data_IF_625882308447
#
_entry.id   IF_625882308447
#
_cell.length_a   1.000
_cell.length_b   1.000
_cell.length_c   1.000
_cell.angle_alpha   90.00
_cell.angle_beta   90.00
_cell.angle_gamma   90.00
#
_symmetry.space_group_name_H-M   'P 1'
#
loop_
_entity.id
_entity.type
_entity.pdbx_description
1 polymer ?
#
# COMPACT_ATOMS: atom_id res chain seq x y z
N UNK A 1 -14.03 74.64 -13.07
CA UNK A 1 -14.67 73.94 -12.23
C UNK A 1 -14.28 72.58 -13.46
N UNK A 2 -13.07 71.92 -13.05
CA UNK A 2 -12.63 70.89 -13.53
C UNK A 2 -12.01 69.81 -12.89
N UNK A 3 -12.53 68.76 -12.19
CA UNK A 3 -12.16 68.19 -10.87
C UNK A 3 -11.94 66.80 -11.49
N UNK A 4 -10.98 66.32 -11.46
CA UNK A 4 -9.95 65.34 -12.13
C UNK A 4 -9.86 64.44 -11.10
N UNK A 5 -10.26 62.96 -11.31
CA UNK A 5 -10.62 62.14 -10.41
C UNK A 5 -9.04 61.50 -10.44
N UNK A 6 -8.55 60.92 -9.59
CA UNK A 6 -7.52 59.56 -9.34
C UNK A 6 -8.03 58.48 -9.82
N UNK A 7 -7.30 57.81 -10.95
CA UNK A 7 -7.55 56.64 -11.18
C UNK A 7 -6.61 55.80 -10.02
N UNK A 8 -7.64 54.51 -9.51
CA UNK A 8 -7.09 53.53 -8.52
C UNK A 8 -5.95 52.46 -9.49
N UNK A 9 -5.19 52.44 -8.82
CA UNK A 9 -4.38 51.63 -8.75
C UNK A 9 -4.43 50.43 -8.58
N UNK A 10 -5.01 49.07 -9.01
CA UNK A 10 -5.58 47.72 -8.50
C UNK A 10 -4.06 47.05 -8.43
N UNK A 11 -3.69 46.62 -6.98
CA UNK A 11 -2.55 45.82 -6.70
C UNK A 11 -2.68 44.47 -7.15
N UNK A 12 -2.07 44.22 -7.82
CA UNK A 12 -2.14 42.70 -8.36
C UNK A 12 -1.65 41.73 -7.60
N UNK A 13 -2.60 41.33 -6.85
CA UNK A 13 -2.66 39.96 -5.93
C UNK A 13 -2.16 38.98 -6.55
N UNK A 14 -1.11 38.73 -6.37
CA UNK A 14 -0.84 37.27 -7.15
C UNK A 14 -1.03 36.21 -6.31
N UNK A 15 -2.39 35.81 -6.46
CA UNK A 15 -2.25 34.36 -5.84
C UNK A 15 -2.05 33.11 -5.90
N UNK A 16 -1.00 32.75 -5.31
CA UNK A 16 -0.20 31.76 -5.18
C UNK A 16 -1.37 30.45 -4.94
N UNK A 17 -1.23 30.08 -6.19
CA UNK A 17 -1.62 28.73 -6.00
C UNK A 17 -0.80 27.64 -5.24
N UNK A 18 -1.43 27.41 -4.07
CA UNK A 18 -0.64 25.88 -3.34
C UNK A 18 -0.15 25.59 -4.34
N UNK A 19 0.89 24.68 -4.06
CA UNK A 19 1.80 23.33 -4.38
C UNK A 19 1.36 22.35 -4.03
N UNK A 20 0.55 21.89 -4.74
CA UNK A 20 0.03 20.42 -4.47
C UNK A 20 1.47 19.73 -5.19
N UNK A 21 2.13 18.94 -4.87
CA UNK A 21 3.25 18.54 -4.86
C UNK A 21 2.29 16.96 -5.60
N UNK A 22 2.77 16.22 -6.14
CA UNK A 22 2.01 15.21 -6.76
C UNK A 22 2.16 14.01 -5.28
N UNK A 23 1.11 14.13 -4.18
CA UNK A 23 1.25 13.79 -3.76
C UNK A 23 0.92 11.95 -4.00
N UNK A 24 1.54 10.99 -3.70
CA UNK A 24 1.24 9.54 -4.00
C UNK A 24 0.23 9.15 -3.88
N UNK A 25 -1.01 8.94 -4.91
CA UNK A 25 -2.23 8.92 -4.70
C UNK A 25 -2.60 6.95 -4.20
N UNK A 26 -1.12 6.55 -4.35
CA UNK A 26 -1.62 5.38 -3.63
C UNK A 26 -1.77 5.24 -1.79
N UNK A 27 -1.10 6.03 -1.46
CA UNK A 27 -1.21 6.21 0.39
C UNK A 27 -2.53 6.90 0.21
N UNK A 28 -3.37 7.81 -0.28
CA UNK A 28 -4.44 8.39 0.12
C UNK A 28 -5.92 6.83 0.10
N UNK A 29 -5.61 6.70 -0.70
CA UNK A 29 -6.76 5.37 -1.30
C UNK A 29 -6.77 4.37 0.04
N UNK A 30 -5.67 4.37 1.01
CA UNK A 30 -5.63 3.21 1.82
C UNK A 30 -5.84 3.48 3.00
N UNK A 31 -5.92 5.24 3.35
CA UNK A 31 -6.70 5.76 4.36
C UNK A 31 -8.04 5.78 4.29
N UNK A 32 -8.75 5.81 2.95
CA UNK A 32 -10.15 6.05 3.24
C UNK A 32 -10.46 4.50 2.97
N UNK A 33 -9.75 3.29 2.66
CA UNK A 33 -10.37 2.35 3.31
C UNK A 33 -10.62 1.61 4.86
N UNK A 34 -9.25 1.99 5.01
CA UNK A 34 -9.64 1.80 6.68
C UNK A 34 -10.81 2.27 7.48
N UNK A 35 -10.49 3.26 7.47
CA UNK A 35 -12.08 4.31 8.15
C UNK A 35 -13.15 3.56 7.68
N UNK A 36 -13.45 2.93 5.85
CA UNK A 36 -14.20 2.07 5.74
C UNK A 36 -14.65 0.90 6.88
N UNK A 37 -13.27 0.12 6.94
CA UNK A 37 -13.29 -0.90 7.74
C UNK A 37 -13.76 -0.72 8.85
N UNK A 38 -13.54 0.61 10.19
CA UNK A 38 -13.17 0.71 11.22
C UNK A 38 -15.04 0.92 11.68
N UNK A 39 -15.59 1.33 10.62
CA UNK A 39 -17.16 1.52 10.49
C UNK A 39 -18.39 0.36 10.53
N UNK A 40 -17.73 -0.68 10.76
CA UNK A 40 -17.96 -2.08 10.70
C UNK A 40 -18.64 -2.37 12.08
N UNK A 41 -19.47 -3.00 12.61
CA UNK A 41 -19.34 -3.68 13.51
C UNK A 41 -18.46 -4.39 14.86
N UNK A 42 -18.42 -4.38 15.87
CA UNK A 42 -16.95 -4.64 16.50
C UNK A 42 -17.16 -6.42 16.06
N UNK A 43 -15.99 -6.90 16.00
CA UNK A 43 -15.80 -8.74 15.77
C UNK A 43 -15.78 -8.19 14.10
N UNK A 44 -16.47 -7.54 12.99
CA UNK A 44 -15.82 -7.40 11.86
C UNK A 44 -14.42 -7.37 11.24
N UNK A 45 -13.91 -8.67 11.12
CA UNK A 45 -12.73 -8.85 10.19
C UNK A 45 -12.34 -9.47 8.98
N UNK A 46 -11.07 -8.89 8.19
CA UNK A 46 -10.84 -9.30 7.06
C UNK A 46 -9.86 -9.88 7.43
N UNK A 47 -10.92 -11.63 6.77
CA UNK A 47 -10.73 -12.87 6.81
C UNK A 47 -10.63 -13.56 5.15
N UNK A 48 -10.15 -13.28 4.33
CA UNK A 48 -10.41 -14.13 3.14
C UNK A 48 -10.16 -15.31 3.15
N UNK A 49 -10.54 -16.00 2.19
CA UNK A 49 -10.36 -17.42 1.61
C UNK A 49 -9.34 -17.09 0.79
N UNK A 50 -8.36 -18.36 0.89
CA UNK A 50 -7.50 -18.60 -0.48
C UNK A 50 -8.13 -18.09 -1.70
N UNK A 51 -9.00 -18.99 -1.93
CA UNK A 51 -9.49 -18.80 -3.63
C UNK A 51 -9.88 -17.17 -3.57
N UNK A 52 -10.77 -16.32 -2.43
CA UNK A 52 -10.45 -15.31 -2.99
C UNK A 52 -9.57 -14.20 -2.99
N UNK A 53 -8.48 -14.73 -2.15
CA UNK A 53 -7.06 -13.78 -1.97
C UNK A 53 -6.47 -14.14 -3.40
N UNK A 54 -6.58 -14.88 -4.22
CA UNK A 54 -6.14 -15.54 -5.44
C UNK A 54 -7.20 -14.67 -6.64
N UNK A 55 -7.94 -14.64 -6.56
CA UNK A 55 -9.20 -14.11 -7.85
C UNK A 55 -9.59 -13.20 -7.47
N UNK A 56 -10.26 -12.83 -6.30
CA UNK A 56 -10.66 -11.06 -6.20
C UNK A 56 -9.73 -10.10 -6.07
N UNK A 57 -8.17 -10.52 -5.48
CA UNK A 57 -7.21 -9.60 -5.32
C UNK A 57 -5.65 -9.87 -6.01
N UNK A 58 -5.62 -10.86 -6.03
CA UNK A 58 -4.42 -10.93 -6.79
C UNK A 58 -4.73 -10.73 -8.39
N UNK A 59 -5.20 -11.92 -8.69
CA UNK A 59 -5.58 -11.58 -10.35
C UNK A 59 -6.25 -10.20 -10.63
N UNK A 60 -7.10 -9.31 -10.35
CA UNK A 60 -7.40 -8.30 -10.37
C UNK A 60 -6.44 -7.11 -10.16
N UNK A 61 -5.25 -7.57 -9.17
CA UNK A 61 -3.69 -7.07 -9.15
C UNK A 61 -3.40 -6.78 -10.47
N UNK A 62 -3.27 -7.95 -10.33
CA UNK A 62 -1.91 -8.03 -11.80
C UNK A 62 -2.77 -7.75 -13.49
N UNK A 63 -4.02 -7.85 -13.51
CA UNK A 63 -4.60 -7.35 -14.39
C UNK A 63 -4.91 -5.97 -14.40
N UNK A 64 -4.36 -4.89 -13.51
CA UNK A 64 -4.93 -3.53 -12.95
C UNK A 64 -5.92 -3.20 -13.20
N UNK A 65 -6.90 -4.22 -12.44
CA UNK A 65 -8.42 -3.96 -12.61
C UNK A 65 -8.68 -3.42 -11.14
N UNK A 66 -10.06 -2.65 -10.98
CA UNK A 66 -10.67 -2.22 -9.52
C UNK A 66 -10.60 -3.17 -8.30
N UNK A 67 -10.03 -3.09 -7.45
CA UNK A 67 -9.92 -4.11 -6.65
C UNK A 67 -10.97 -3.74 -5.52
N UNK A 68 -11.80 -4.61 -5.12
CA UNK A 68 -12.57 -4.09 -3.80
C UNK A 68 -12.61 -3.99 -2.51
N UNK A 69 -12.91 -2.84 -1.87
CA UNK A 69 -12.21 -2.59 -0.37
C UNK A 69 -11.54 -3.53 0.53
N UNK A 70 -10.78 -3.20 0.48
CA UNK A 70 -9.43 -4.39 1.20
C UNK A 70 -8.47 -3.74 2.27
N UNK A 71 -7.64 -4.02 3.15
CA UNK A 71 -6.84 -3.85 4.01
C UNK A 71 -5.04 -4.18 3.15
N UNK A 72 -4.92 -4.50 2.22
CA UNK A 72 -4.18 -5.16 1.49
C UNK A 72 -2.97 -3.97 1.25
N UNK A 73 -1.93 -3.76 1.09
CA UNK A 73 -1.08 -2.95 1.01
C UNK A 73 -0.09 -3.01 0.43
N UNK A 74 0.73 -2.66 -0.61
CA UNK A 74 1.45 -2.66 -1.36
C UNK A 74 2.98 -2.05 -0.85
N UNK A 75 3.85 -3.39 -0.20
CA UNK A 75 4.84 -2.91 0.39
C UNK A 75 6.04 -3.76 -0.48
N UNK A 76 7.60 -3.58 -0.36
CA UNK A 76 8.55 -4.06 -1.08
C UNK A 76 9.07 -5.48 0.20
N UNK A 77 8.47 -6.40 0.69
CA UNK A 77 8.45 -7.13 1.53
C UNK A 77 9.71 -7.71 1.83
N UNK A 78 10.64 -7.90 1.04
CA UNK A 78 12.11 -8.24 1.20
C UNK A 78 12.79 -6.74 1.69
N UNK A 79 12.70 -5.96 1.36
CA UNK A 79 13.55 -4.41 2.41
C UNK A 79 12.91 -4.53 4.18
N UNK A 80 11.83 -5.11 4.46
CA UNK A 80 11.72 -4.99 5.93
C UNK A 80 12.01 -6.48 6.63
N UNK A 81 11.64 -6.18 7.89
CA UNK A 81 11.44 -7.42 8.78
C UNK A 81 9.91 -7.08 9.31
N UNK A 82 9.96 -8.40 9.24
CA UNK A 82 8.35 -8.63 10.10
C UNK A 82 8.03 -7.95 11.15
N UNK A 83 8.53 -7.72 12.41
CA UNK A 83 8.09 -6.79 13.36
C UNK A 83 7.95 -5.31 13.01
N UNK A 84 8.82 -4.75 12.32
CA UNK A 84 8.95 -3.23 11.52
C UNK A 84 7.71 -3.37 10.97
N UNK A 85 7.40 -3.93 10.11
CA UNK A 85 5.81 -4.00 9.02
C UNK A 85 5.23 -3.92 10.58
N UNK A 86 4.74 -4.98 11.08
CA UNK A 86 3.08 -4.99 12.09
C UNK A 86 3.36 -3.49 12.85
N UNK A 87 4.12 -3.23 13.00
CA UNK A 87 4.50 -1.77 13.76
C UNK A 87 3.85 -0.42 12.82
N UNK A 88 4.34 -0.56 11.54
CA UNK A 88 4.05 0.53 10.93
C UNK A 88 2.98 0.41 9.77
N UNK A 89 2.36 -1.08 10.06
CA UNK A 89 0.56 -1.20 9.40
C UNK A 89 -0.12 -1.60 10.40
N UNK A 90 -0.35 -0.94 11.50
CA UNK A 90 -1.05 -2.09 13.03
C UNK A 90 -2.08 -2.17 12.35
N UNK A 91 -2.69 -0.89 11.91
CA UNK A 91 -4.40 -0.64 11.43
C UNK A 91 -4.58 -1.60 9.98
N UNK A 92 -4.08 -2.25 9.25
CA UNK A 92 -4.53 -3.16 8.32
C UNK A 92 -4.64 -4.58 9.15
N UNK A 93 -4.69 -5.15 9.99
CA UNK A 93 -4.92 -6.51 11.02
C UNK A 93 -3.97 -6.41 12.36
N UNK A 94 -4.83 -6.90 13.15
CA UNK A 94 -4.56 -7.17 14.22
C UNK A 94 -3.27 -8.80 14.56
N UNK A 95 -3.46 -9.14 13.92
CA UNK A 95 -3.13 -11.09 13.75
C UNK A 95 -2.53 -11.38 12.39
N UNK A 96 -2.73 -10.57 11.43
CA UNK A 96 -2.75 -11.21 10.29
C UNK A 96 -2.35 -10.06 9.01
N UNK A 97 -1.61 -9.73 8.81
CA UNK A 97 -1.21 -8.66 7.92
C UNK A 97 -0.91 -9.70 6.10
N UNK A 98 -1.89 -8.77 5.12
CA UNK A 98 -1.79 -8.83 3.73
C UNK A 98 -0.92 -7.97 3.05
N UNK A 99 0.07 -8.18 2.32
CA UNK A 99 0.78 -7.67 1.22
C UNK A 99 0.77 -7.81 0.24
N UNK A 100 1.12 -6.80 -0.93
CA UNK A 100 1.24 -6.73 -2.37
C UNK A 100 2.67 -6.33 -2.16
N UNK A 101 3.54 -7.77 -3.01
CA UNK A 101 4.94 -7.47 -2.97
C UNK A 101 5.30 -7.48 -4.68
N UNK A 102 6.17 -6.96 -5.26
CA UNK A 102 6.45 -7.33 -6.22
C UNK A 102 7.53 -8.40 -6.05
N UNK A 103 7.51 -9.27 -7.17
CA UNK A 103 8.67 -10.85 -6.68
C UNK A 103 9.64 -10.45 -7.52
N UNK A 104 10.66 -9.82 -6.86
CA UNK A 104 12.31 -9.47 -7.63
C UNK A 104 12.50 -11.50 -8.16
N UNK A 105 13.25 -11.41 -8.91
CA UNK A 105 14.16 -12.72 -9.68
C UNK A 105 15.17 -12.89 -9.38
N UNK A 106 15.69 -13.24 -8.71
CA UNK A 106 17.03 -13.53 -8.12
C UNK A 106 18.15 -13.31 -9.44
N UNK A 107 17.95 -14.01 -10.74
CA UNK A 107 18.51 -14.21 -11.87
C UNK A 107 17.62 -13.26 -12.70
N UNK A 108 18.25 -12.14 -13.88
CA UNK A 108 16.89 -12.03 -15.35
C UNK A 108 16.25 -13.00 -15.89
N UNK A 109 16.81 -14.18 -15.93
CA UNK A 109 15.61 -15.55 -16.71
C UNK A 109 15.62 -16.82 -16.03
N UNK A 110 15.95 -16.57 -14.76
CA UNK A 110 15.68 -17.34 -13.68
C UNK A 110 14.04 -17.39 -13.25
N UNK A 111 13.72 -18.50 -12.86
CA UNK A 111 12.39 -18.05 -12.15
C UNK A 111 12.23 -18.91 -10.51
N UNK A 112 13.73 -18.62 -10.01
CA UNK A 112 13.98 -18.87 -8.81
C UNK A 112 13.51 -16.97 -8.31
N UNK A 113 12.90 -17.06 -7.12
CA UNK A 113 12.70 -15.57 -6.48
C UNK A 113 13.68 -15.40 -5.60
N UNK A 114 14.26 -14.23 -5.63
CA UNK A 114 14.86 -13.46 -4.30
C UNK A 114 14.32 -13.67 -3.26
N UNK A 115 15.00 -13.91 -2.16
CA UNK A 115 14.07 -14.59 -0.96
C UNK A 115 15.23 -13.55 -0.12
N UNK A 116 16.35 -13.11 -0.16
CA UNK A 116 17.06 -12.19 0.63
C UNK A 116 16.47 -10.93 1.09
N UNK A 117 16.05 -11.03 2.22
CA UNK A 117 15.59 -9.60 3.20
C UNK A 117 16.85 -9.15 3.95
N UNK A 118 17.35 -7.17 3.53
CA UNK A 118 18.18 -7.24 4.29
C UNK A 118 19.04 -7.47 5.35
N UNK A 119 19.43 -8.77 5.65
CA UNK A 119 20.25 -9.08 6.92
C UNK A 119 19.66 -10.33 7.20
N UNK A 120 19.03 -11.34 5.90
CA UNK A 120 18.18 -12.61 6.48
C UNK A 120 17.77 -13.78 5.64
N UNK A 121 16.66 -14.68 5.49
CA UNK A 121 15.93 -14.57 4.21
C UNK A 121 14.44 -15.08 4.83
N UNK A 122 13.95 -15.23 3.63
CA UNK A 122 12.56 -15.57 3.99
C UNK A 122 12.23 -16.90 3.45
N UNK A 123 11.58 -17.89 3.97
CA UNK A 123 11.55 -19.49 3.56
C UNK A 123 9.86 -18.99 3.32
N UNK A 124 9.75 -19.91 1.80
CA UNK A 124 8.56 -19.83 1.11
C UNK A 124 7.64 -20.87 1.73
N UNK A 125 6.37 -20.46 2.07
CA UNK A 125 5.00 -21.70 2.02
C UNK A 125 4.68 -21.58 0.94
N UNK A 126 4.47 -22.42 -0.35
CA UNK A 126 3.89 -22.33 -1.67
C UNK A 126 4.47 -20.95 -2.91
N UNK A 127 4.55 -21.57 -4.21
CA UNK A 127 4.73 -20.30 -4.93
C UNK A 127 3.65 -20.16 -6.15
N UNK A 128 4.02 -19.27 -6.65
CA UNK A 128 3.48 -18.75 -8.23
C UNK A 128 3.87 -17.21 -8.14
N UNK A 129 3.90 -16.84 -9.10
CA UNK A 129 3.97 -15.10 -10.05
C UNK A 129 4.49 -14.09 -9.45
N UNK A 130 4.96 -13.20 -10.32
CA UNK A 130 5.26 -12.10 -10.46
C UNK A 130 4.96 -10.94 -9.59
N UNK A 131 3.66 -11.14 -8.65
CA UNK A 131 3.08 -10.08 -7.49
C UNK A 131 2.90 -11.20 -7.22
N UNK A 132 3.16 -10.94 -5.68
CA UNK A 132 2.73 -12.47 -4.34
C UNK A 132 1.96 -11.59 -3.79
N UNK A 133 1.13 -12.11 -3.65
CA UNK A 133 0.27 -11.72 -1.55
C UNK A 133 1.04 -12.72 -0.60
N UNK A 134 1.91 -11.85 -0.04
CA UNK A 134 2.05 -12.39 1.21
C UNK A 134 1.51 -12.30 2.30
N UNK A 135 1.19 -13.44 3.20
CA UNK A 135 0.44 -13.34 4.35
C UNK A 135 1.44 -13.55 5.61
N UNK A 136 1.86 -12.41 6.67
CA UNK A 136 2.54 -12.59 7.45
C UNK A 136 1.66 -12.30 9.07
N UNK A 137 2.24 -13.69 9.78
CA UNK A 137 1.54 -13.37 11.20
C UNK A 137 2.46 -12.52 12.19
N UNK A 138 1.95 -12.26 12.95
CA UNK A 138 2.38 -11.39 14.26
C UNK A 138 3.78 -12.02 14.99
N UNK A 139 3.85 -13.45 14.56
CA UNK A 139 4.82 -14.16 15.34
C UNK A 139 5.49 -14.77 14.48
N UNK A 140 5.77 -14.14 13.42
CA UNK A 140 6.91 -14.79 12.34
C UNK A 140 8.06 -13.86 12.49
N UNK A 141 9.23 -14.70 12.33
CA UNK A 141 10.35 -14.21 13.09
C UNK A 141 11.18 -14.48 11.70
N UNK A 142 11.53 -13.25 11.20
CA UNK A 142 13.10 -13.41 10.61
C UNK A 142 14.32 -14.20 11.01
N UNK A 143 14.92 -15.57 9.90
CA UNK A 143 16.08 -16.06 10.45
C UNK A 143 17.34 -15.25 9.97
N UNK A 144 18.11 -15.21 10.59
CA UNK A 144 19.75 -14.82 10.07
C UNK A 144 20.51 -15.59 9.57
#
# INVERSE_FOLDING_TARGET
MEVTQPQSNASVTATRQPRTDPINDNNRKNFIDIDYFNSFPPGYRFRPLDGELVVHYLKNKIANQPLPPNKIMEVKLYEYNPEKLAEEYWQCGETEWYFFTPRDKRYPNGSRPKRDAGGGYWKATGGLDNVVLCKIYKRMRKTI
#
